data_IF_305791315975
#
_entry.id   IF_305791315975
#
_cell.length_a   1.000
_cell.length_b   1.000
_cell.length_c   1.000
_cell.angle_alpha   90.00
_cell.angle_beta   90.00
_cell.angle_gamma   90.00
#
_symmetry.space_group_name_H-M   'P 1'
#
loop_
_entity.id
_entity.type
_entity.pdbx_description
1 polymer ?
#
# COMPACT_ATOMS: atom_id res chain seq x y z
N UNK A 1 -2.53 -10.64 7.65
CA UNK A 1 -3.18 -9.50 6.52
C UNK A 1 -2.60 -8.24 7.94
N UNK A 2 -2.47 -8.84 9.12
CA UNK A 2 -2.90 -7.71 10.32
C UNK A 2 -1.27 -6.78 10.22
N UNK A 3 -0.10 -7.35 9.92
CA UNK A 3 0.80 -6.66 9.75
C UNK A 3 0.84 -5.58 8.80
N UNK A 4 0.59 -5.53 7.18
CA UNK A 4 0.17 -4.82 5.74
C UNK A 4 -1.07 -4.33 6.56
N UNK A 5 -2.52 -4.46 7.39
CA UNK A 5 -2.79 -3.03 7.73
C UNK A 5 -2.52 -2.06 8.28
N UNK A 6 -1.27 -2.75 9.80
CA UNK A 6 -0.73 -1.63 10.48
C UNK A 6 0.22 -1.01 9.52
N UNK A 7 0.96 -1.73 8.61
CA UNK A 7 1.70 -0.38 8.25
C UNK A 7 1.43 0.65 7.14
N UNK A 8 0.29 -0.07 6.45
CA UNK A 8 -0.50 0.90 5.91
C UNK A 8 -1.07 2.43 6.31
N UNK A 9 -1.93 1.40 7.59
CA UNK A 9 -2.48 2.40 8.50
C UNK A 9 -1.50 3.41 8.96
N UNK A 10 -0.09 3.46 9.50
CA UNK A 10 1.10 4.22 9.51
C UNK A 10 1.30 5.26 8.84
N UNK A 11 1.06 4.76 7.40
CA UNK A 11 1.76 5.32 5.96
C UNK A 11 0.81 6.55 6.09
N UNK A 12 -0.59 6.28 5.79
CA UNK A 12 -2.05 7.21 5.92
C UNK A 12 -2.58 7.86 7.52
N UNK A 13 -1.55 8.03 8.01
CA UNK A 13 -1.32 8.79 9.19
C UNK A 13 -2.73 8.48 10.24
N UNK A 14 -2.16 7.11 10.36
CA UNK A 14 -3.30 5.92 11.22
C UNK A 14 -4.42 6.69 11.59
N UNK A 15 -5.63 6.48 10.61
CA UNK A 15 -6.36 6.35 10.73
C UNK A 15 -8.06 5.55 11.53
N UNK A 16 -8.91 6.21 11.77
CA UNK A 16 -9.59 5.49 12.87
C UNK A 16 -9.94 3.89 12.27
N UNK A 17 -10.03 4.20 10.89
CA UNK A 17 -10.43 3.55 10.06
C UNK A 17 -10.17 2.88 9.37
N UNK A 18 -9.56 1.20 8.47
CA UNK A 18 -8.55 1.74 7.27
C UNK A 18 -9.49 0.32 7.05
N UNK A 19 -9.97 0.32 5.31
CA UNK A 19 -10.80 -0.18 4.42
C UNK A 19 -9.76 -0.46 3.37
N UNK A 20 -9.29 -2.28 3.02
CA UNK A 20 -8.61 -2.69 2.00
C UNK A 20 -9.52 -3.49 0.99
N UNK A 21 -9.63 -2.89 -0.37
CA UNK A 21 -10.15 -3.24 -1.79
C UNK A 21 -9.15 -4.03 -3.03
N UNK A 22 -9.64 -4.37 -3.28
CA UNK A 22 -8.77 -4.91 -4.65
C UNK A 22 -7.66 -5.64 -4.54
N UNK A 23 -7.56 -6.55 -3.05
CA UNK A 23 -6.16 -6.65 -2.58
C UNK A 23 -5.84 -8.09 -3.32
N UNK A 24 -4.91 -8.07 -3.72
CA UNK A 24 -3.67 -9.45 -4.48
C UNK A 24 -2.31 -9.81 -3.78
N UNK A 25 -2.81 -10.73 -3.34
CA UNK A 25 -1.27 -10.93 -3.42
C UNK A 25 -0.21 -12.03 -4.54
N UNK A 26 0.91 -11.92 -4.38
CA UNK A 26 1.30 -12.41 -5.51
C UNK A 26 3.42 -12.11 -4.83
N UNK A 27 3.79 -13.43 -5.70
CA UNK A 27 5.52 -13.18 -5.89
C UNK A 27 5.83 -12.40 -7.05
N UNK A 28 6.30 -11.08 -7.03
CA UNK A 28 6.33 -10.30 -8.16
C UNK A 28 8.00 -10.01 -8.05
N UNK A 29 8.37 -9.41 -9.37
CA UNK A 29 10.17 -9.20 -9.36
C UNK A 29 10.08 -7.50 -8.95
N UNK A 30 10.92 -7.04 -8.24
CA UNK A 30 11.04 -5.99 -7.76
C UNK A 30 11.87 -5.06 -8.85
N UNK A 31 12.10 -3.68 -9.09
CA UNK A 31 12.89 -3.03 -9.64
C UNK A 31 14.57 -3.08 -9.65
N UNK A 32 14.92 -4.44 -9.04
CA UNK A 32 16.11 -4.95 -9.72
C UNK A 32 15.97 -6.38 -10.13
N UNK A 33 14.81 -6.69 -10.55
CA UNK A 33 14.65 -8.08 -10.94
C UNK A 33 14.36 -9.46 -10.45
N UNK A 34 14.68 -8.87 -8.83
CA UNK A 34 14.89 -10.09 -7.79
C UNK A 34 12.57 -10.34 -7.64
N UNK A 35 12.64 -11.89 -7.32
CA UNK A 35 11.59 -12.51 -6.77
C UNK A 35 11.19 -11.56 -5.24
N UNK A 36 9.99 -10.71 -5.31
CA UNK A 36 9.58 -10.61 -3.93
C UNK A 36 8.21 -10.94 -3.41
N UNK A 37 7.67 -11.62 -2.46
CA UNK A 37 6.22 -11.77 -1.83
C UNK A 37 5.71 -10.37 -1.76
N UNK A 38 4.64 -9.93 -2.30
CA UNK A 38 3.88 -8.80 -2.51
C UNK A 38 2.57 -8.82 -2.17
N UNK A 39 1.78 -7.71 -1.54
CA UNK A 39 0.70 -7.55 -1.47
C UNK A 39 0.00 -6.24 -2.44
N UNK A 40 -0.61 -6.29 -3.18
CA UNK A 40 -1.12 -4.93 -4.01
C UNK A 40 -2.87 -4.35 -3.68
N UNK A 41 -2.80 -3.65 -3.90
CA UNK A 41 -4.69 -3.26 -3.70
C UNK A 41 -4.99 -1.66 -3.56
N UNK A 42 -5.93 -1.68 -2.85
CA UNK A 42 -6.08 -0.13 -2.79
C UNK A 42 -6.24 -0.08 -1.13
N UNK A 43 -6.42 1.28 -0.40
CA UNK A 43 -6.21 1.73 0.99
C UNK A 43 -7.42 2.51 0.83
N UNK A 44 -8.01 2.92 2.20
CA UNK A 44 -9.35 3.87 2.02
C UNK A 44 -9.17 3.52 3.73
N UNK A 45 -8.60 5.19 4.17
CA UNK A 45 -8.75 5.75 5.55
C UNK A 45 -10.11 6.60 5.92
N UNK A 46 -10.44 6.49 7.08
CA UNK A 46 -11.79 7.51 7.55
C UNK A 46 -11.01 7.87 8.99
N UNK A 47 -11.02 9.42 9.29
CA UNK A 47 -10.82 9.82 10.12
C UNK A 47 -12.14 10.02 11.44
N UNK A 48 -11.57 10.28 12.51
CA UNK A 48 -12.79 10.37 13.76
C UNK A 48 -13.67 11.70 13.39
N UNK A 49 -13.35 12.31 12.64
CA UNK A 49 -14.25 13.20 12.20
C UNK A 49 -15.11 13.13 11.14
N UNK A 50 -15.37 11.62 10.42
CA UNK A 50 -16.22 11.18 9.65
C UNK A 50 -15.20 11.35 8.15
N UNK A 51 -14.78 11.84 7.88
CA UNK A 51 -13.68 12.28 7.05
C UNK A 51 -13.23 11.34 5.87
N UNK A 52 -13.19 11.14 4.66
CA UNK A 52 -12.69 10.12 4.38
C UNK A 52 -11.57 10.53 3.28
N UNK A 53 -10.36 9.63 3.90
CA UNK A 53 -9.55 9.68 2.69
C UNK A 53 -9.61 9.08 1.50
N UNK A 54 -9.24 9.83 0.62
CA UNK A 54 -9.53 9.61 -1.05
C UNK A 54 -9.11 8.25 -0.72
N UNK A 55 -9.31 6.92 -1.73
CA UNK A 55 -8.63 5.93 -1.83
C UNK A 55 -7.45 6.26 -2.55
N UNK A 56 -6.39 5.40 -2.11
CA UNK A 56 -4.94 5.01 -2.39
C UNK A 56 -4.48 3.80 -2.82
N UNK A 57 -3.81 3.72 -3.90
CA UNK A 57 -2.98 2.07 -4.39
C UNK A 57 -1.89 2.07 -3.29
N UNK A 58 -1.48 0.67 -2.92
CA UNK A 58 -0.76 0.43 -2.14
C UNK A 58 0.35 -1.43 -2.62
N UNK A 59 1.05 -0.98 -2.06
CA UNK A 59 2.10 -2.17 -2.19
C UNK A 59 2.72 -2.44 -0.95
N UNK A 60 2.54 -3.64 -0.33
CA UNK A 60 3.34 -4.12 1.02
C UNK A 60 3.69 -5.29 0.46
N UNK A 61 5.67 -5.06 0.76
CA UNK A 61 6.31 -6.10 0.55
C UNK A 61 6.49 -7.09 1.78
N UNK A 62 6.15 -8.39 2.03
CA UNK A 62 5.96 -9.06 3.01
C UNK A 62 6.80 -9.75 3.85
N UNK A 63 8.38 -9.64 3.18
CA UNK A 63 9.49 -10.30 4.09
C UNK A 63 10.08 -8.73 4.83
N UNK A 64 9.87 -7.89 4.42
CA UNK A 64 10.36 -6.88 4.73
C UNK A 64 9.52 -6.24 5.67
N UNK A 65 8.39 -6.15 5.92
CA UNK A 65 7.24 -5.94 6.64
C UNK A 65 6.84 -4.28 6.04
N UNK A 66 7.23 -4.10 4.78
CA UNK A 66 7.30 -1.86 4.76
C UNK A 66 6.00 -2.39 3.82
N UNK A 67 5.28 -0.81 4.04
CA UNK A 67 4.24 -0.74 3.05
C UNK A 67 5.11 0.56 2.39
N UNK A 68 3.97 0.92 1.08
CA UNK A 68 3.95 1.71 0.05
C UNK A 68 2.64 2.37 -0.31
N UNK A 69 1.89 3.46 -0.12
CA UNK A 69 1.02 4.06 0.04
C UNK A 69 1.40 5.14 -1.00
N UNK A 70 0.25 5.88 -2.12
CA UNK A 70 0.38 6.70 -3.11
C UNK A 70 -0.04 7.66 -3.06
N UNK A 71 0.32 9.01 -2.89
CA UNK A 71 -0.40 10.12 -1.86
C UNK A 71 -0.29 10.71 -3.04
N UNK A 72 -0.42 10.45 -4.44
CA UNK A 72 -1.23 11.09 -5.31
C UNK A 72 0.38 12.11 -6.18
N UNK A 73 1.69 11.96 -5.81
CA UNK A 73 2.53 12.95 -6.19
C UNK A 73 3.15 11.94 -7.01
N UNK A 74 3.14 12.47 -8.44
CA UNK A 74 3.41 11.87 -9.22
C UNK A 74 5.00 11.85 -9.31
N UNK A 75 5.49 10.52 -9.70
CA UNK A 75 7.01 10.09 -9.37
C UNK A 75 7.79 9.39 -7.95
N UNK A 76 6.78 9.44 -7.08
CA UNK A 76 7.03 9.44 -5.83
C UNK A 76 7.72 7.84 -6.10
N UNK A 77 8.86 7.79 -4.64
CA UNK A 77 9.39 6.33 -4.68
C UNK A 77 7.92 5.36 -4.60
N UNK A 78 6.89 5.66 -3.72
CA UNK A 78 5.86 4.69 -3.70
C UNK A 78 4.84 4.71 -4.67
N UNK A 79 4.66 5.64 -5.94
CA UNK A 79 4.23 5.43 -7.18
C UNK A 79 5.38 4.61 -8.23
N UNK A 80 6.12 4.77 -8.05
CA UNK A 80 7.37 4.20 -8.79
C UNK A 80 7.35 2.93 -8.45
N UNK A 81 7.39 2.16 -7.36
CA UNK A 81 7.51 0.86 -6.81
C UNK A 81 6.32 0.25 -7.26
N UNK A 82 5.11 0.75 -6.76
CA UNK A 82 3.32 0.54 -7.39
C UNK A 82 3.39 0.34 -8.62
N UNK A 83 3.85 1.14 -9.76
CA UNK A 83 3.65 1.01 -10.74
C UNK A 83 4.98 -0.29 -11.87
N UNK A 84 6.11 -0.76 -11.10
CA UNK A 84 6.67 -1.61 -11.47
C UNK A 84 6.40 -2.83 -10.98
N UNK A 85 6.30 -3.03 -9.93
CA UNK A 85 5.47 -4.48 -9.45
C UNK A 85 3.87 -4.92 -9.41
N UNK A 86 3.39 -4.08 -8.67
CA UNK A 86 2.01 -3.92 -8.78
C UNK A 86 1.26 -4.27 -9.95
N UNK A 87 1.66 -3.78 -11.46
CA UNK A 87 0.97 -3.69 -12.59
C UNK A 87 1.05 -4.98 -13.22
#
# INVERSE_FOLDING_TARGET
>A
MDKAKVAIATQMGTPETLELSDVKRATRKNMLGRPVDTICGRAKGRSASGGETGERPFLYLVKEDEAYVVDGKSGSAASTAYRNICN
#
